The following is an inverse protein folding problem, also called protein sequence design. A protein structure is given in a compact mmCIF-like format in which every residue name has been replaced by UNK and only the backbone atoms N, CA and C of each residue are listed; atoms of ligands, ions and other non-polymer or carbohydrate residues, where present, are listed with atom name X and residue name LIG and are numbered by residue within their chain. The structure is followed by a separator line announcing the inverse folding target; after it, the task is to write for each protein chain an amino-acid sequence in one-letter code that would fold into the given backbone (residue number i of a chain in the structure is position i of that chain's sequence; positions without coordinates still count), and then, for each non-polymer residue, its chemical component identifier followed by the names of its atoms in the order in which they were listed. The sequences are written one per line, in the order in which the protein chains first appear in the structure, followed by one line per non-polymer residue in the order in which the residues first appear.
data_IF_303080488282
#
_entry.id   IF_303080488282
#
_cell.length_a   1.000
_cell.length_b   1.000
_cell.length_c   1.000
_cell.angle_alpha   90.00
_cell.angle_beta   90.00
_cell.angle_gamma   90.00
#
_symmetry.space_group_name_H-M   'P 1'
#
loop_
_entity.id
_entity.type
_entity.pdbx_description
1 polymer ?
#
# COMPACT_ATOMS: atom_id res chain seq x y z
N UNK A 1 5.76 -11.59 -7.56
CA UNK A 1 6.86 -11.19 -7.12
C UNK A 1 7.95 -9.79 -7.93
N UNK A 2 7.68 -9.66 -9.06
CA UNK A 2 8.04 -8.31 -9.92
C UNK A 2 7.54 -7.45 -9.36
N UNK A 3 6.45 -7.22 -9.15
CA UNK A 3 5.65 -6.11 -8.66
C UNK A 3 6.30 -5.69 -7.17
N UNK A 4 6.89 -6.35 -6.33
CA UNK A 4 7.25 -6.58 -4.87
C UNK A 4 8.72 -5.84 -4.79
N UNK A 5 9.66 -6.09 -6.02
CA UNK A 5 10.72 -5.70 -6.42
C UNK A 5 10.76 -4.47 -6.69
N UNK A 6 9.94 -4.03 -7.78
CA UNK A 6 9.66 -3.02 -8.30
C UNK A 6 9.09 -1.63 -6.98
N UNK A 7 7.86 -2.11 -6.87
CA UNK A 7 7.44 -1.48 -5.56
C UNK A 7 8.62 -0.96 -4.57
N UNK A 8 9.38 -1.94 -4.07
CA UNK A 8 10.13 -1.84 -3.04
C UNK A 8 11.44 -0.93 -3.21
N UNK A 9 11.61 -1.37 -4.48
CA UNK A 9 13.08 -0.47 -4.84
C UNK A 9 12.62 0.70 -4.99
N UNK A 10 11.45 1.47 -5.52
CA UNK A 10 11.28 2.39 -5.73
C UNK A 10 10.67 3.41 -4.16
N UNK A 11 9.82 2.73 -3.16
CA UNK A 11 10.15 3.00 -2.14
C UNK A 11 11.41 3.32 -1.12
N UNK A 12 12.12 2.41 -1.71
CA UNK A 12 13.86 2.55 -0.85
C UNK A 12 14.08 4.02 -1.16
N UNK A 13 13.93 4.56 -2.97
CA UNK A 13 14.80 5.71 -3.40
C UNK A 13 13.68 6.60 -2.86
N UNK A 14 12.43 6.58 -2.95
CA UNK A 14 11.20 7.70 -2.64
C UNK A 14 11.16 7.96 -0.47
N UNK A 15 11.01 6.68 -0.03
CA UNK A 15 10.99 7.11 1.24
C UNK A 15 12.11 8.33 1.75
N UNK A 16 13.61 8.42 1.80
CA UNK A 16 14.25 9.25 1.79
C UNK A 16 14.35 10.57 1.22
N UNK A 17 13.69 10.57 0.22
CA UNK A 17 13.43 11.85 -0.25
C UNK A 17 12.12 12.78 0.23
N UNK A 18 11.14 11.72 1.14
CA UNK A 18 10.09 12.41 1.53
C UNK A 18 10.41 12.38 2.71
N UNK A 19 11.01 11.98 3.41
CA UNK A 19 12.28 12.07 4.78
C UNK A 19 12.32 13.61 4.77
N UNK A 20 13.48 13.87 3.65
CA UNK A 20 13.79 15.64 2.98
C UNK A 20 13.31 16.20 3.54
N UNK A 21 11.41 16.21 2.34
CA UNK A 21 10.06 16.88 2.14
C UNK A 21 9.72 17.34 3.74
N UNK A 22 9.54 16.33 4.34
CA UNK A 22 9.02 15.99 5.90
C UNK A 22 9.75 17.41 6.56
N UNK A 23 11.36 16.84 6.58
CA UNK A 23 12.05 17.96 7.46
C UNK A 23 11.86 19.12 7.03
N UNK A 24 12.24 19.48 5.46
CA UNK A 24 12.62 20.78 5.08
C UNK A 24 11.70 21.67 4.81
N UNK A 25 10.49 21.06 4.04
CA UNK A 25 9.51 21.73 3.45
C UNK A 25 8.12 21.54 4.79
N UNK A 26 7.90 20.70 4.87
CA UNK A 26 6.04 20.31 5.87
C UNK A 26 5.80 18.85 6.05
N UNK A 27 5.55 19.19 7.51
CA UNK A 27 5.79 17.36 7.80
C UNK A 27 4.17 16.66 7.25
N UNK A 28 3.05 17.44 7.01
CA UNK A 28 1.90 17.59 6.25
C UNK A 28 2.14 16.97 5.10
N UNK A 29 2.99 17.40 4.11
CA UNK A 29 3.57 17.14 2.61
C UNK A 29 3.88 16.65 2.55
N UNK A 30 4.78 15.69 3.11
CA UNK A 30 5.72 14.73 3.38
C UNK A 30 4.87 13.31 3.29
N UNK A 31 4.28 13.75 4.44
CA UNK A 31 3.52 12.07 5.22
C UNK A 31 2.31 12.15 4.12
N UNK A 32 1.51 12.80 3.85
CA UNK A 32 0.69 12.94 2.11
C UNK A 32 1.21 12.38 1.32
N UNK A 33 2.34 12.62 0.65
CA UNK A 33 3.03 11.68 -0.40
C UNK A 33 3.25 10.39 -0.08
N UNK A 34 4.04 10.30 1.32
CA UNK A 34 3.46 8.52 1.61
C UNK A 34 2.13 7.68 2.22
N UNK A 35 1.57 8.03 2.27
CA UNK A 35 -0.18 7.72 2.65
C UNK A 35 -0.45 7.18 0.91
N UNK A 36 -0.15 8.73 0.03
CA UNK A 36 -0.23 8.47 -1.53
C UNK A 36 0.14 7.47 -1.67
N UNK A 37 1.55 7.15 -1.63
CA UNK A 37 2.37 5.50 -2.40
C UNK A 37 2.15 4.43 -1.62
N UNK A 38 1.63 4.67 -0.66
CA UNK A 38 0.89 3.35 0.05
C UNK A 38 -0.37 2.83 -0.05
N UNK A 39 -1.72 4.10 -0.18
CA UNK A 39 -2.38 3.59 -1.16
C UNK A 39 -2.32 3.22 -2.81
N UNK A 40 -1.97 3.92 -3.08
CA UNK A 40 -1.05 3.01 -4.43
C UNK A 40 -0.53 1.87 -4.80
N UNK A 41 1.03 1.32 -3.87
CA UNK A 41 1.14 0.33 -3.76
C UNK A 41 -0.01 -0.90 -3.38
N UNK A 42 -0.43 -0.54 -2.05
CA UNK A 42 -1.71 -1.50 -2.06
C UNK A 42 -2.72 -2.23 -2.62
N UNK A 43 -3.40 -0.65 -3.33
CA UNK A 43 -4.35 -0.96 -4.73
C UNK A 43 -3.86 -2.21 -5.71
N UNK A 44 -2.70 -2.19 -5.91
CA UNK A 44 -1.65 -2.88 -6.71
C UNK A 44 -1.76 -4.14 -6.56
N UNK A 45 -1.06 -4.11 -4.92
CA UNK A 45 -0.91 -5.88 -4.50
C UNK A 45 -2.15 -6.07 -4.01
N UNK A 46 -3.43 -5.80 -4.29
CA UNK A 46 -4.38 -6.14 -3.90
C UNK A 46 -5.34 -6.68 -4.99
N UNK A 47 -5.36 -6.45 -6.34
CA UNK A 47 -5.31 -7.31 -7.28
C UNK A 47 -4.65 -8.50 -7.57
N UNK A 48 -3.79 -8.85 -6.56
CA UNK A 48 -2.73 -10.27 -6.99
C UNK A 48 -3.79 -11.61 -6.29
N UNK A 49 -3.24 -12.76 -6.41
CA UNK A 49 -4.22 -13.90 -5.22
C UNK A 49 -3.32 -13.56 -3.94
N UNK A 50 -4.20 -14.30 -3.14
CA UNK A 50 -3.94 -14.15 -1.55
C UNK A 50 -2.88 -14.25 -1.14
N UNK A 51 -1.80 -15.28 -1.82
CA UNK A 51 -0.36 -15.68 -1.43
C UNK A 51 0.45 -14.51 -1.79
N UNK A 52 0.58 -14.43 -2.87
CA UNK A 52 1.08 -13.54 -3.70
C UNK A 52 1.42 -12.04 -3.11
N UNK A 53 -0.11 -11.63 -2.82
CA UNK A 53 -0.03 -10.27 -2.07
C UNK A 53 0.51 -10.16 -0.95
N UNK A 54 0.26 -11.37 -0.05
CA UNK A 54 0.68 -11.60 0.83
C UNK A 54 2.62 -11.03 1.54
N UNK A 55 2.81 -12.01 0.44
CA UNK A 55 4.04 -11.91 0.29
C UNK A 55 4.80 -10.93 -0.73
N UNK A 56 3.88 -10.16 -1.53
CA UNK A 56 4.04 -9.24 -2.09
C UNK A 56 4.56 -8.08 -1.49
N UNK A 57 3.45 -7.81 -0.41
CA UNK A 57 3.57 -6.74 0.38
C UNK A 57 4.46 -6.69 1.50
N UNK A 58 4.71 -7.89 2.08
CA UNK A 58 5.98 -8.15 3.37
C UNK A 58 6.82 -7.91 2.60
N UNK A 59 7.31 -8.73 1.57
CA UNK A 59 8.79 -8.11 0.35
C UNK A 59 9.21 -6.30 0.17
N UNK A 60 8.13 -5.81 0.00
CA UNK A 60 7.84 -4.44 -0.46
C UNK A 60 8.23 -3.50 0.86
N UNK A 61 7.66 -4.05 2.09
CA UNK A 61 8.00 -3.14 3.05
C UNK A 61 9.29 -3.37 3.46
N UNK A 62 9.41 -4.96 3.22
CA UNK A 62 11.19 -5.10 4.04
C UNK A 62 12.40 -4.40 2.91
N UNK A 63 11.64 -4.31 1.43
CA UNK A 63 13.10 -3.80 0.81
C UNK A 63 12.93 -2.41 1.01
N UNK A 64 11.60 -1.52 1.30
CA UNK A 64 11.38 -0.06 1.50
C UNK A 64 12.01 0.34 2.31
N UNK A 65 12.25 -0.52 3.71
CA UNK A 65 12.66 -0.40 4.78
C UNK A 65 14.17 -0.52 4.65
N UNK A 66 14.76 -1.33 4.35
CA UNK A 66 16.47 -1.83 4.64
C UNK A 66 17.06 -1.16 3.76
N UNK A 67 16.43 -1.49 2.30
CA UNK A 67 17.01 -0.73 1.47
C UNK A 67 16.95 0.77 1.16
N UNK A 68 15.89 1.48 1.74
CA UNK A 68 15.38 2.92 2.54
C UNK A 68 16.50 3.35 3.28
N UNK A 69 17.20 2.49 3.73
CA UNK A 69 17.73 2.66 5.14
C UNK A 69 19.43 3.57 4.25
N UNK A 70 20.06 2.14 3.28
CA UNK A 70 21.03 2.13 2.44
C UNK A 70 21.10 3.58 1.58
N UNK A 71 19.56 3.66 0.73
CA UNK A 71 19.50 4.55 -0.20
C UNK A 71 19.56 6.10 0.87
N UNK A 72 19.19 6.34 1.89
CA UNK A 72 19.38 7.38 2.79
C UNK A 72 20.54 7.81 3.07
N UNK A 73 21.85 6.55 3.21
CA UNK A 73 23.18 6.91 3.29
C UNK A 73 23.59 7.94 2.13
N UNK A 74 22.97 7.98 0.55
CA UNK A 74 23.56 8.66 0.07
C UNK A 74 22.86 9.88 -0.31
N UNK A 75 21.29 9.84 -0.08
CA UNK A 75 20.48 10.84 -0.48
C UNK A 75 20.56 12.05 0.52
N UNK A 76 20.56 11.14 1.80
CA UNK A 76 20.66 12.23 3.00
C UNK A 76 21.91 13.42 2.65
N UNK A 77 23.16 13.22 2.00
CA UNK A 77 24.19 14.24 2.29
C UNK A 77 23.99 15.16 0.56
N UNK A 78 23.24 14.39 -0.22
CA UNK A 78 23.20 15.13 -1.67
C UNK A 78 21.99 16.07 -1.32
N UNK A 79 20.85 15.44 -0.72
CA UNK A 79 19.96 16.79 -0.05
C UNK A 79 20.72 17.89 0.30
N UNK A 80 21.61 17.63 1.52
CA UNK A 80 21.50 18.77 2.24
C UNK A 80 22.74 19.55 1.56
N UNK A 81 23.72 18.96 0.62
CA UNK A 81 24.19 19.48 -0.31
C UNK A 81 23.73 20.49 -1.03
N UNK A 82 22.77 20.09 -1.62
CA UNK A 82 21.83 20.68 -2.63
C UNK A 82 21.01 21.65 -1.64
N UNK A 83 20.56 21.96 -0.83
CA UNK A 83 19.39 22.57 0.08
C UNK A 83 20.31 23.73 0.52
N UNK A 84 21.94 23.68 1.33
CA UNK A 84 22.42 24.75 1.44
C UNK A 84 23.06 25.32 0.45
N UNK A 85 23.09 24.67 -0.60
CA UNK A 85 23.62 25.52 -1.46
C UNK A 85 22.61 26.42 -2.45
N UNK A 86 21.55 26.50 -1.63
CA UNK A 86 20.07 27.02 -2.26
C UNK A 86 19.55 27.62 -1.73
N UNK A 87 19.57 27.18 0.23
CA UNK A 87 18.29 27.29 0.93
C UNK A 87 19.20 27.19 2.41
N UNK A 88 18.06 26.86 3.22
CA UNK A 88 18.41 26.60 4.77
C UNK A 88 18.16 24.99 4.90
N UNK A 89 19.23 24.45 5.60
CA UNK A 89 19.05 23.04 5.75
C UNK A 89 18.50 23.21 7.44
N UNK A 90 17.19 21.74 7.60
CA UNK A 90 16.69 21.57 8.71
C UNK A 90 16.90 20.20 8.74
N UNK A 91 17.78 20.33 10.23
CA UNK A 91 18.32 18.35 10.57
C UNK A 91 17.43 18.29 11.84
N UNK A 92 16.25 17.71 11.41
CA UNK A 92 15.58 16.55 12.65
C UNK A 92 16.37 16.22 14.02
N UNK A 93 15.74 16.51 14.98
CA UNK A 93 15.85 15.75 16.09
C UNK A 93 15.93 13.91 15.98
N UNK A 94 16.34 13.50 16.52
CA UNK A 94 16.66 12.17 17.08
C UNK A 94 15.23 11.29 17.24
N UNK A 95 14.66 12.07 17.94
CA UNK A 95 13.10 11.51 18.11
C UNK A 95 12.11 12.15 17.41
N UNK A 96 11.94 12.84 16.29
CA UNK A 96 11.42 13.17 15.23
C UNK A 96 11.99 12.30 14.10
N UNK A 97 13.23 12.00 13.89
CA UNK A 97 13.45 10.88 13.17
C UNK A 97 12.47 9.61 13.46
N UNK A 98 12.66 9.45 14.37
CA UNK A 98 12.18 8.01 15.04
C UNK A 98 10.73 7.83 14.57
N UNK A 99 9.98 9.27 15.01
CA UNK A 99 8.44 9.41 14.75
C UNK A 99 8.15 8.64 13.06
N UNK A 100 8.87 9.82 12.48
CA UNK A 100 9.12 9.47 10.99
C UNK A 100 9.01 7.87 10.24
N UNK A 101 9.65 7.42 10.86
CA UNK A 101 10.14 6.11 10.19
C UNK A 101 8.92 5.21 10.93
N UNK A 102 8.30 5.74 12.25
CA UNK A 102 7.20 4.72 13.01
C UNK A 102 6.58 5.16 12.15
N UNK A 103 5.97 6.30 11.82
CA UNK A 103 4.59 6.36 11.47
C UNK A 103 4.94 5.87 9.68
N UNK A 104 5.95 5.81 9.26
CA UNK A 104 5.97 5.18 7.70
C UNK A 104 5.59 3.43 7.79
N UNK A 105 6.39 3.36 9.00
CA UNK A 105 6.12 1.54 9.25
C UNK A 105 4.20 1.14 9.22
N UNK A 106 3.68 2.08 10.36
CA UNK A 106 2.59 2.27 10.36
C UNK A 106 1.75 2.05 9.08
N UNK A 107 1.97 3.20 8.71
CA UNK A 107 0.90 3.28 7.21
C UNK A 107 1.52 2.21 6.05
N UNK A 108 2.64 2.05 5.58
CA UNK A 108 3.01 0.09 5.01
C UNK A 108 2.51 -0.64 5.64
N UNK A 109 2.14 -0.76 6.97
CA UNK A 109 1.10 -1.75 7.52
C UNK A 109 -0.48 -1.77 6.84
N UNK A 110 -0.65 -0.16 6.81
CA UNK A 110 -1.91 -0.05 6.26
C UNK A 110 -2.34 -0.88 5.06
N UNK A 111 -0.97 -1.28 3.56
CA UNK A 111 -1.00 -1.78 2.48
C UNK A 111 -1.91 -3.19 2.93
N UNK A 112 -2.03 -3.63 4.08
CA UNK A 112 -2.68 -5.06 4.42
C UNK A 112 -4.39 -4.90 4.42
N UNK A 113 -4.58 -3.77 4.83
CA UNK A 113 -5.69 -3.52 5.33
C UNK A 113 -6.45 -2.90 4.14
N UNK A 114 -5.84 -2.60 3.13
CA UNK A 114 -6.36 -2.74 1.84
C UNK A 114 -6.38 -3.95 1.23
N UNK A 115 -5.50 -4.73 1.29
CA UNK A 115 -5.79 -5.87 0.65
C UNK A 115 -6.57 -6.77 1.16
N UNK A 116 -7.51 -6.45 2.69
CA UNK A 116 -7.90 -7.64 3.15
C UNK A 116 -9.19 -6.95 2.86
N UNK A 117 -10.10 -5.84 3.17
CA UNK A 117 -10.75 -4.61 2.31
C UNK A 117 -11.21 -5.35 1.06
N UNK A 118 -10.15 -5.57 0.16
CA UNK A 118 -10.77 -5.79 -0.94
C UNK A 118 -10.54 -7.15 -1.16
N UNK A 119 -10.35 -7.93 -0.95
CA UNK A 119 -10.16 -9.47 -0.74
C UNK A 119 -11.96 -9.57 0.17
N UNK A 120 -12.30 -9.09 1.21
CA UNK A 120 -13.55 -9.34 1.93
C UNK A 120 -14.43 -8.84 0.85
N UNK A 121 -14.52 -7.90 0.36
CA UNK A 121 -15.20 -7.46 -0.88
C UNK A 121 -15.73 -7.84 -2.34
N UNK A 122 -14.28 -9.12 -2.56
CA UNK A 122 -14.66 -10.06 -3.62
C UNK A 122 -15.16 -11.24 -3.16
N UNK A 123 -15.53 -11.55 -2.20
CA UNK A 123 -15.92 -12.92 -1.42
C UNK A 123 -17.47 -12.21 -1.42
N UNK A 124 -17.63 -10.94 -0.47
CA UNK A 124 -18.68 -10.77 -0.39
C UNK A 124 -20.45 -10.55 -2.01
N UNK A 125 -19.20 -9.98 -2.85
CA UNK A 125 -20.01 -9.56 -4.33
C UNK A 125 -20.15 -11.41 -4.60
N UNK A 126 -18.90 -12.13 -4.63
CA UNK A 126 -19.45 -13.03 -5.42
C UNK A 126 -20.58 -14.33 -3.94
N UNK A 127 -20.97 -13.99 -2.95
CA UNK A 127 -21.35 -14.87 -2.24
C UNK A 127 -22.76 -14.25 -2.93
N UNK A 128 -23.29 -12.74 -2.78
CA UNK A 128 -24.14 -11.99 -3.80
C UNK A 128 -24.42 -12.50 -5.11
N UNK A 129 -23.78 -12.99 -5.51
CA UNK A 129 -23.96 -13.18 -7.08
C UNK A 129 -24.35 -15.13 -6.84
N UNK A 130 -23.84 -16.28 -6.49
CA UNK A 130 -24.09 -17.47 -5.85
C UNK A 130 -25.79 -17.45 -5.65
N UNK A 131 -25.71 -16.62 -4.48
CA UNK A 131 -27.35 -16.39 -4.14
C UNK A 131 -28.35 -15.93 -4.77
N UNK A 132 -28.40 -15.07 -6.05
CA UNK A 132 -28.73 -14.52 -6.70
C UNK A 132 -28.91 -15.52 -7.98
N UNK A 133 -28.22 -16.69 -8.11
CA UNK A 133 -27.99 -17.60 -9.49
C UNK A 133 -29.01 -18.61 -8.73
N UNK A 134 -28.41 -18.73 -7.47
CA UNK A 134 -29.71 -20.17 -6.30
C UNK A 134 -31.05 -19.55 -6.69
N UNK A 135 -31.50 -18.00 -6.04
CA UNK A 135 -32.89 -17.48 -6.61
C UNK A 135 -33.28 -17.56 -7.40
N UNK A 136 -33.11 -17.25 -8.29
CA UNK A 136 -33.05 -17.75 -10.30
C UNK A 136 -33.38 -19.21 -10.29
N UNK A 137 -32.86 -20.08 -9.79
CA UNK A 137 -33.13 -21.55 -10.10
C UNK A 137 -34.28 -21.76 -9.52
N UNK A 138 -34.80 -21.31 -8.03
CA UNK A 138 -35.45 -21.81 -7.14
C UNK A 138 -36.80 -21.33 -8.08
N UNK A 139 -36.54 -20.29 -8.42
CA UNK A 139 -37.50 -19.33 -9.45
C UNK A 139 -38.46 -20.28 -10.29
N UNK A 140 -37.50 -20.31 -11.08
CA UNK A 140 -37.52 -21.71 -12.52
C UNK A 140 -38.19 -22.97 -12.36
N UNK A 141 -37.21 -23.02 -10.93
CA UNK A 141 -37.99 -24.80 -10.67
C UNK A 141 -39.48 -24.73 -10.15
N UNK A 142 -39.55 -23.73 -9.60
CA UNK A 142 -41.09 -23.61 -9.17
C UNK A 142 -42.22 -23.49 -10.29
N UNK A 143 -41.85 -23.01 -11.22
CA UNK A 143 -42.71 -22.58 -12.15
C UNK A 143 -42.45 -23.62 -13.38
N UNK A 144 -41.55 -24.67 -13.62
CA UNK A 144 -41.46 -25.95 -14.60
C UNK A 144 -42.36 -26.58 -13.47
N UNK A 145 -42.42 -26.73 -11.69
CA UNK A 145 -43.14 -28.06 -11.39
C UNK A 145 -45.06 -27.86 -11.91
N UNK A 146 -45.42 -26.77 -12.58
CA UNK A 146 -46.57 -26.42 -12.91
C UNK A 146 -47.32 -27.54 -13.97
N UNK A 147 -46.16 -28.30 -14.72
CA UNK A 147 -46.67 -28.86 -15.87
C UNK A 147 -47.13 -30.42 -15.19
N UNK A 148 -46.90 -31.21 -14.44
CA UNK A 148 -46.51 -32.53 -14.60
C UNK A 148 -48.04 -32.65 -13.48
N UNK A 149 -49.32 -31.83 -13.82
CA UNK A 149 -50.68 -31.78 -13.32
C UNK A 149 -51.56 -32.45 -14.36
N UNK A 150 -51.46 -33.63 -15.63
CA UNK A 150 -52.02 -33.96 -15.84
C UNK A 150 -52.32 -35.65 -15.67
#
# INVERSE_FOLDING_TARGET
MKLAICFGLIGAVLLPVLYEIYANISTTVGLFFVVCWVLFAGVKFSALTFKEALIGITCNIAYSGVLGFICALAIHPAAMKLLISRSVYFQLGLKEKLMFVTICFFLFMGMYLLWVIRFALRKVMEKFRSNREMAGSYIENAFNDEEDGK
#
